data_IF_278955257695
#
_entry.id   IF_278955257695
#
_cell.length_a   1.000
_cell.length_b   1.000
_cell.length_c   1.000
_cell.angle_alpha   90.00
_cell.angle_beta   90.00
_cell.angle_gamma   90.00
#
_symmetry.space_group_name_H-M   'P 1'
#
loop_
_entity.id
_entity.type
_entity.pdbx_description
1 polymer ?
#
# COMPACT_ATOMS: atom_id res chain seq x y z
N UNK A 1 23.12 42.84 20.38
CA UNK A 1 23.23 41.12 21.19
C UNK A 1 22.16 40.13 20.56
N UNK A 2 20.90 40.21 19.97
CA UNK A 2 20.28 39.70 19.11
C UNK A 2 20.48 39.04 18.08
N UNK A 3 21.64 39.47 16.83
CA UNK A 3 21.64 38.86 15.79
C UNK A 3 22.91 37.84 16.00
N UNK A 4 23.55 37.80 17.03
CA UNK A 4 24.16 36.39 17.18
C UNK A 4 23.34 35.34 17.74
N UNK A 5 22.60 35.73 18.55
CA UNK A 5 21.64 34.77 19.28
C UNK A 5 20.77 33.89 18.06
N UNK A 6 19.75 34.67 16.76
CA UNK A 6 19.27 34.34 16.27
C UNK A 6 20.27 33.19 15.03
N UNK A 7 21.46 33.46 14.58
CA UNK A 7 22.25 32.91 13.62
C UNK A 7 22.79 31.81 14.78
N UNK A 8 23.19 31.72 15.89
CA UNK A 8 23.10 30.51 16.37
C UNK A 8 21.92 29.76 16.74
N UNK A 9 20.81 29.93 16.43
CA UNK A 9 19.69 29.13 16.32
C UNK A 9 19.35 28.33 14.91
N UNK A 10 19.63 29.24 14.08
CA UNK A 10 19.09 28.93 12.78
C UNK A 10 20.40 27.69 12.24
N UNK A 11 21.11 27.92 12.78
CA UNK A 11 22.72 27.00 12.40
C UNK A 11 22.55 25.76 13.34
N UNK A 12 22.32 25.61 14.93
CA UNK A 12 21.97 24.50 15.88
C UNK A 12 19.92 23.68 15.02
N UNK A 13 19.56 24.75 14.63
CA UNK A 13 18.50 23.59 13.91
C UNK A 13 18.83 23.36 12.44
N UNK A 14 19.76 23.66 11.81
CA UNK A 14 20.16 23.22 10.29
C UNK A 14 21.03 22.03 10.31
N UNK A 15 22.20 22.33 12.10
CA UNK A 15 22.49 20.64 12.01
C UNK A 15 21.80 19.70 13.00
N UNK A 16 20.86 20.02 14.02
CA UNK A 16 19.36 18.79 14.16
C UNK A 16 18.94 17.96 12.93
N UNK A 17 18.25 19.08 11.75
CA UNK A 17 17.68 18.74 10.77
C UNK A 17 18.60 17.67 9.33
N UNK A 18 19.95 18.41 9.77
CA UNK A 18 20.67 17.47 9.01
C UNK A 18 21.14 16.11 9.86
N UNK A 19 21.15 16.20 10.93
CA UNK A 19 21.45 14.86 11.77
C UNK A 19 20.38 14.04 11.95
N UNK A 20 19.28 14.42 11.90
CA UNK A 20 18.06 13.79 11.81
C UNK A 20 17.54 13.02 10.28
N UNK A 21 18.05 13.94 9.54
CA UNK A 21 17.99 13.25 8.18
C UNK A 21 18.95 12.07 8.04
N UNK A 22 20.48 11.91 8.78
CA UNK A 22 21.08 10.93 8.53
C UNK A 22 20.62 9.93 9.25
N UNK A 23 20.32 9.95 10.10
CA UNK A 23 19.47 8.79 11.00
C UNK A 23 18.41 8.12 10.38
N UNK A 24 17.81 9.07 9.56
CA UNK A 24 16.89 8.19 8.37
C UNK A 24 17.38 7.78 7.31
N UNK A 25 18.34 8.04 6.87
CA UNK A 25 19.09 7.76 6.02
C UNK A 25 20.05 6.17 5.92
N UNK A 26 20.00 6.03 7.71
CA UNK A 26 20.57 4.68 7.81
C UNK A 26 19.94 3.77 8.39
N UNK A 27 18.31 4.24 8.15
CA UNK A 27 17.70 2.96 8.02
C UNK A 27 17.79 1.31 6.77
N UNK A 28 18.02 0.09 7.69
CA UNK A 28 18.56 -0.89 6.97
C UNK A 28 16.85 -0.85 5.94
N UNK A 29 17.43 -1.47 4.30
CA UNK A 29 15.90 -1.78 3.97
C UNK A 29 15.49 -2.81 4.57
N UNK A 30 14.17 -2.91 4.96
CA UNK A 30 14.22 -3.87 5.50
C UNK A 30 12.99 -4.89 4.36
N UNK A 31 13.44 -5.74 4.15
CA UNK A 31 12.67 -6.39 2.75
C UNK A 31 11.45 -7.20 3.25
N UNK A 32 10.74 -5.79 3.79
CA UNK A 32 9.18 -6.46 4.69
C UNK A 32 8.03 -5.90 4.18
N UNK A 33 8.22 -5.92 2.77
CA UNK A 33 6.73 -5.65 2.21
C UNK A 33 6.11 -6.88 1.89
N UNK A 34 6.35 -8.05 2.06
CA UNK A 34 5.51 -9.34 2.01
C UNK A 34 4.79 -9.39 1.64
N UNK A 35 3.22 -9.86 1.42
CA UNK A 35 2.06 -9.87 1.16
C UNK A 35 1.65 -8.22 0.37
N UNK A 36 2.21 -7.10 0.63
CA UNK A 36 1.90 -5.96 0.32
C UNK A 36 1.87 -5.88 -0.78
N UNK A 37 0.46 -5.13 -1.41
CA UNK A 37 0.24 -4.56 -3.04
C UNK A 37 0.88 -2.75 -2.78
N UNK A 38 2.03 -2.38 -3.07
CA UNK A 38 1.90 -0.95 -3.11
C UNK A 38 1.37 -0.11 -4.45
N UNK A 39 1.23 -0.52 -5.12
CA UNK A 39 1.00 0.17 -6.38
C UNK A 39 -0.84 0.05 -6.66
N UNK A 40 -1.16 1.45 -6.09
CA UNK A 40 -2.56 1.64 -5.90
C UNK A 40 -3.07 2.96 -7.09
N UNK A 41 -2.24 3.29 -7.61
CA UNK A 41 -2.57 4.13 -8.92
C UNK A 41 -1.24 4.62 -9.60
N UNK A 42 -1.84 4.83 -10.94
CA UNK A 42 -0.05 4.47 -11.68
C UNK A 42 0.48 5.83 -11.46
N UNK A 43 0.16 7.39 -11.42
CA UNK A 43 0.95 8.18 -10.23
C UNK A 43 1.46 7.88 -9.42
N UNK A 44 1.17 7.65 -8.96
CA UNK A 44 1.74 6.71 -7.38
C UNK A 44 2.67 5.50 -7.33
N UNK A 45 2.62 4.85 -8.24
CA UNK A 45 3.69 4.01 -8.81
C UNK A 45 4.67 4.48 -9.75
N UNK A 46 4.60 5.06 -10.45
CA UNK A 46 5.48 5.96 -11.37
C UNK A 46 6.26 6.63 -10.42
N UNK A 47 6.18 7.33 -9.62
CA UNK A 47 6.71 7.92 -8.59
C UNK A 47 7.61 7.10 -7.45
N UNK A 48 7.28 5.64 -7.66
CA UNK A 48 7.88 4.90 -6.56
C UNK A 48 7.08 5.04 -5.10
N UNK A 49 6.25 5.14 -5.26
CA UNK A 49 5.20 5.27 -4.18
C UNK A 49 5.64 6.66 -3.20
N UNK A 50 6.30 7.33 -3.82
CA UNK A 50 6.64 8.43 -3.22
C UNK A 50 5.34 10.07 -3.21
N UNK A 51 4.11 9.48 -3.00
CA UNK A 51 2.66 9.89 -3.56
C UNK A 51 1.70 10.59 -2.39
N UNK A 52 2.54 10.39 -0.62
CA UNK A 52 1.68 10.63 0.21
C UNK A 52 0.87 12.33 0.64
N UNK A 53 2.26 12.64 0.22
CA UNK A 53 1.92 14.67 0.37
C UNK A 53 0.97 14.73 -1.17
N UNK A 54 1.63 14.79 -2.40
CA UNK A 54 0.91 14.98 -3.55
C UNK A 54 -0.82 14.38 -3.58
N UNK A 55 -0.67 13.01 -3.51
CA UNK A 55 -2.39 12.81 -2.99
C UNK A 55 -3.29 13.40 -3.79
N UNK A 56 -3.21 13.65 -4.86
CA UNK A 56 -4.35 15.01 -5.24
C UNK A 56 -4.70 14.52 -6.62
N UNK A 57 -5.50 13.08 -6.86
CA UNK A 57 -6.63 12.63 -7.12
C UNK A 57 -7.17 11.51 -6.72
N UNK A 58 -8.03 10.67 -6.86
CA UNK A 58 -9.24 9.62 -6.34
C UNK A 58 -8.38 9.04 -6.13
N UNK A 59 -7.44 8.15 -5.89
CA UNK A 59 -6.41 7.18 -5.70
C UNK A 59 -5.61 7.88 -4.04
N UNK A 60 -6.18 8.99 -4.18
CA UNK A 60 -5.58 9.52 -2.34
C UNK A 60 -6.71 9.01 -1.19
N UNK A 61 -7.80 8.17 -1.54
CA UNK A 61 -8.32 7.57 -0.68
C UNK A 61 -7.49 6.32 0.32
N UNK A 62 -6.34 6.17 -0.55
CA UNK A 62 -5.16 5.01 -0.56
C UNK A 62 -3.96 5.54 0.21
N UNK A 63 -3.84 6.37 -0.18
CA UNK A 63 -2.62 7.02 0.20
C UNK A 63 -2.76 8.06 1.58
N UNK A 64 -3.50 9.13 1.42
CA UNK A 64 -3.81 9.95 1.90
C UNK A 64 -5.29 10.69 1.86
N UNK A 65 -6.29 9.93 2.91
CA UNK A 65 -7.79 10.69 3.02
C UNK A 65 -7.80 12.35 2.73
N UNK A 66 -6.60 12.63 3.12
CA UNK A 66 -7.09 14.52 3.49
C UNK A 66 -6.47 14.93 1.92
N UNK A 67 -5.94 14.22 1.44
CA UNK A 67 -5.49 14.41 -0.33
C UNK A 67 -6.74 15.23 -1.36
N UNK A 68 -7.63 14.39 -0.54
CA UNK A 68 -9.00 14.49 -1.61
C UNK A 68 -9.27 16.00 -1.14
N UNK A 69 -8.95 16.91 -0.54
CA UNK A 69 -9.62 18.14 -0.24
C UNK A 69 -8.57 19.12 -1.59
N UNK A 70 -7.85 18.28 -2.48
CA UNK A 70 -7.22 19.65 -3.46
C UNK A 70 -7.97 19.36 -4.79
N UNK A 71 -8.95 18.39 -4.59
CA UNK A 71 -9.46 18.45 -6.06
C UNK A 71 -10.97 19.03 -6.02
N UNK A 72 -11.43 19.20 -6.98
CA UNK A 72 -13.00 20.04 -7.26
C UNK A 72 -13.94 19.52 -8.03
N UNK A 73 -15.30 18.85 -8.00
CA UNK A 73 -15.94 17.90 -8.70
C UNK A 73 -16.03 16.35 -8.17
N UNK A 74 -16.45 15.48 -9.27
CA UNK A 74 -16.53 14.30 -9.15
C UNK A 74 -15.32 13.61 -9.99
N UNK A 75 -14.65 12.88 -9.69
CA UNK A 75 -13.56 12.18 -10.70
C UNK A 75 -13.51 10.75 -10.26
N UNK A 76 -13.67 9.88 -11.00
CA UNK A 76 -13.62 8.33 -11.33
C UNK A 76 -12.04 8.07 -11.83
N UNK A 77 -11.66 6.94 -10.80
CA UNK A 77 -10.28 6.46 -11.65
C UNK A 77 -10.69 4.87 -11.63
N UNK A 78 -10.24 4.35 -12.51
CA UNK A 78 -10.58 2.60 -12.27
C UNK A 78 -8.85 2.45 -13.31
N UNK A 79 -8.06 1.19 -12.59
CA UNK A 79 -7.22 0.72 -12.86
C UNK A 79 -6.87 -0.70 -12.51
N UNK A 80 -5.87 -1.62 -13.30
CA UNK A 80 -5.16 -2.56 -12.81
C UNK A 80 -4.10 -2.77 -13.06
N UNK A 81 -2.94 -3.72 -12.06
CA UNK A 81 -1.79 -4.15 -12.20
C UNK A 81 -1.38 -5.67 -12.59
N UNK A 82 -0.59 -5.35 -13.78
CA UNK A 82 -0.38 -7.37 -14.00
C UNK A 82 1.37 -7.08 -13.16
N UNK A 83 0.93 -7.73 -11.97
CA UNK A 83 2.47 -8.88 -11.53
C UNK A 83 2.99 -9.70 -12.28
N UNK A 84 3.96 -9.67 -13.20
CA UNK A 84 4.79 -11.20 -13.21
C UNK A 84 5.54 -11.55 -11.70
N UNK A 85 5.22 -12.54 -11.01
CA UNK A 85 6.35 -13.15 -10.29
C UNK A 85 7.43 -13.95 -11.43
N UNK A 86 8.37 -14.44 -11.40
CA UNK A 86 9.70 -15.05 -11.47
C UNK A 86 10.77 -15.17 -10.24
N UNK A 87 10.72 -16.18 -9.57
CA UNK A 87 11.00 -16.65 -8.18
C UNK A 87 11.99 -17.89 -9.05
N UNK A 88 13.54 -17.55 -8.40
CA UNK A 88 13.93 -18.98 -8.62
C UNK A 88 15.19 -19.26 -7.30
N UNK A 89 15.32 -20.45 -7.07
CA UNK A 89 15.54 -20.83 -5.60
C UNK A 89 16.48 -21.85 -6.09
N UNK A 90 17.69 -21.33 -5.36
CA UNK A 90 19.06 -22.53 -5.50
C UNK A 90 18.77 -23.72 -4.26
N UNK A 91 18.38 -24.63 -4.44
CA UNK A 91 18.19 -25.66 -3.25
C UNK A 91 19.47 -26.44 -3.14
N UNK A 92 20.20 -27.36 -1.77
CA UNK A 92 20.90 -28.15 -1.86
C UNK A 92 20.91 -29.28 -2.88
N UNK A 93 19.56 -29.81 -2.91
CA UNK A 93 18.84 -31.36 -3.32
C UNK A 93 18.53 -30.93 -4.90
N UNK A 94 18.51 -29.70 -5.58
CA UNK A 94 17.78 -29.49 -6.62
C UNK A 94 17.13 -27.72 -6.56
N UNK A 95 17.30 -27.12 -8.43
CA UNK A 95 17.24 -25.78 -8.20
C UNK A 95 15.35 -25.89 -8.38
N UNK A 96 14.56 -24.73 -8.30
CA UNK A 96 13.34 -24.57 -9.05
C UNK A 96 13.07 -23.16 -9.15
N UNK A 97 12.16 -23.01 -10.14
CA UNK A 97 11.86 -21.64 -10.33
C UNK A 97 10.02 -21.67 -10.83
N UNK A 98 9.94 -20.36 -9.62
CA UNK A 98 8.13 -20.50 -9.95
C UNK A 98 8.05 -19.17 -11.07
N UNK A 99 7.12 -18.84 -11.66
CA UNK A 99 6.59 -18.38 -12.74
C UNK A 99 5.16 -18.08 -12.74
N UNK A 100 4.76 -17.02 -12.17
CA UNK A 100 3.06 -16.82 -11.81
C UNK A 100 2.54 -15.48 -12.77
N UNK A 101 1.56 -15.07 -13.28
CA UNK A 101 1.01 -13.51 -13.16
C UNK A 101 -0.35 -13.49 -12.52
N UNK A 102 -0.74 -12.51 -12.38
CA UNK A 102 -1.33 -11.86 -11.02
C UNK A 102 -1.85 -10.74 -11.74
N UNK A 103 -3.81 -10.42 -11.68
CA UNK A 103 -4.32 -9.17 -11.62
C UNK A 103 -5.32 -8.35 -10.95
N UNK A 104 -4.31 -7.40 -10.40
CA UNK A 104 -4.77 -6.55 -9.57
C UNK A 104 -5.83 -5.23 -9.84
N UNK A 105 -6.90 -5.21 -9.58
CA UNK A 105 -8.00 -4.03 -10.37
C UNK A 105 -7.74 -3.34 -8.90
N UNK A 106 -8.12 -1.76 -9.21
CA UNK A 106 -8.70 -1.04 -8.25
C UNK A 106 -9.62 -0.01 -8.59
N UNK A 107 -10.31 0.35 -8.31
CA UNK A 107 -11.35 1.58 -8.29
C UNK A 107 -11.14 2.45 -7.57
N UNK A 108 -11.47 4.16 -7.78
CA UNK A 108 -11.67 4.78 -6.63
C UNK A 108 -12.42 6.17 -7.21
N UNK A 109 -13.51 7.03 -6.48
CA UNK A 109 -14.52 7.31 -6.71
C UNK A 109 -14.18 8.63 -5.72
N UNK A 110 -14.47 9.74 -6.13
CA UNK A 110 -14.24 11.30 -5.39
C UNK A 110 -15.24 12.23 -6.08
N UNK A 111 -15.89 12.67 -4.77
CA UNK A 111 -16.71 13.96 -4.92
C UNK A 111 -16.98 14.97 -4.02
N UNK A 112 -17.24 16.37 -3.77
CA UNK A 112 -17.80 17.37 -3.62
C UNK A 112 -18.96 17.09 -3.29
N UNK A 113 -19.69 16.27 -4.10
CA UNK A 113 -21.60 16.79 -4.37
C UNK A 113 -21.87 17.93 -3.77
N UNK A 114 -21.28 19.02 -4.62
CA UNK A 114 -21.15 20.62 -4.42
C UNK A 114 -20.88 21.58 -3.25
N UNK A 115 -20.13 20.68 -1.88
CA UNK A 115 -19.89 21.35 -0.70
C UNK A 115 -18.20 21.79 -1.19
N UNK A 116 -18.06 22.99 -0.87
CA UNK A 116 -16.84 23.99 -0.56
C UNK A 116 -15.62 23.12 0.27
N UNK A 117 -15.90 22.72 0.91
CA UNK A 117 -15.25 22.13 2.27
C UNK A 117 -14.97 20.36 2.60
N UNK A 118 -15.86 19.90 2.28
CA UNK A 118 -16.22 18.29 2.17
C UNK A 118 -16.20 17.53 1.34
N UNK A 119 -15.48 16.25 1.36
CA UNK A 119 -14.88 15.49 0.16
C UNK A 119 -15.33 14.17 0.35
N UNK A 120 -15.72 13.64 -0.01
CA UNK A 120 -16.12 11.99 -0.14
C UNK A 120 -15.87 11.32 -1.37
N UNK A 121 -15.21 9.97 -0.30
CA UNK A 121 -14.24 9.57 -0.90
C UNK A 121 -14.86 6.97 -1.19
N UNK A 122 -14.42 6.83 -2.22
CA UNK A 122 -14.55 4.85 -1.78
C UNK A 122 -13.29 4.61 -2.83
N UNK A 123 -12.82 3.55 -2.09
CA UNK A 123 -11.82 2.98 -2.82
C UNK A 123 -12.56 0.94 -2.68
N UNK A 124 -12.52 0.45 -4.30
CA UNK A 124 -12.17 -0.51 -4.12
C UNK A 124 -11.02 -1.12 -4.46
N UNK A 125 -10.25 -1.54 -4.06
CA UNK A 125 -8.52 -2.42 -4.53
C UNK A 125 -8.34 -3.77 -3.21
N UNK A 126 -7.15 -3.91 -4.35
CA UNK A 126 -6.26 -5.00 -3.30
C UNK A 126 -5.03 -5.06 -2.31
N UNK A 127 -5.11 -4.30 -1.19
CA UNK A 127 -3.92 -3.50 -1.07
C UNK A 127 -2.86 -4.64 -0.31
N UNK A 128 -3.43 -6.10 -0.08
CA UNK A 128 -2.85 -7.45 0.24
C UNK A 128 -3.12 -8.30 -0.97
N UNK A 129 -1.74 -8.92 -1.14
CA UNK A 129 -1.97 -10.33 -1.88
C UNK A 129 -0.76 -10.99 -1.80
N UNK A 130 -0.61 -12.17 -2.29
CA UNK A 130 0.37 -13.08 -2.34
C UNK A 130 -0.09 -14.25 -3.42
N UNK A 131 0.78 -14.61 -4.49
CA UNK A 131 0.19 -16.10 -5.04
C UNK A 131 2.00 -16.89 -5.47
N UNK A 132 1.26 -18.22 -4.70
CA UNK A 132 2.68 -18.87 -4.88
C UNK A 132 2.50 -19.98 -5.52
N UNK A 133 2.74 -20.94 -6.71
CA UNK A 133 2.33 -22.20 -7.23
C UNK A 133 3.99 -22.75 -7.28
N UNK A 134 4.36 -23.64 -6.85
CA UNK A 134 5.44 -24.64 -7.29
C UNK A 134 4.90 -25.58 -8.01
N UNK A 135 3.77 -26.13 -7.89
CA UNK A 135 3.40 -27.55 -8.82
C UNK A 135 3.73 -28.55 -7.67
N UNK A 136 3.22 -29.78 -7.63
CA UNK A 136 2.68 -30.63 -6.56
C UNK A 136 3.82 -31.97 -6.53
N UNK A 137 5.21 -31.66 -7.55
CA UNK A 137 6.24 -32.91 -7.62
C UNK A 137 7.58 -32.18 -7.50
N UNK A 138 7.67 -30.84 -7.23
CA UNK A 138 8.50 -30.03 -7.39
C UNK A 138 9.66 -30.77 -5.09
N UNK A 139 10.81 -29.55 -5.47
CA UNK A 139 11.46 -29.31 -4.29
C UNK A 139 11.07 -29.17 -3.09
N UNK A 140 9.55 -28.05 -3.50
CA UNK A 140 8.84 -27.38 -2.33
C UNK A 140 7.91 -28.11 -2.03
N UNK A 141 7.11 -29.58 -2.69
CA UNK A 141 6.20 -30.54 -2.64
C UNK A 141 5.85 -30.82 -1.19
N UNK A 142 6.72 -30.81 -0.10
CA UNK A 142 6.34 -31.24 1.31
C UNK A 142 6.24 -29.97 1.79
N UNK A 143 6.31 -28.48 1.77
CA UNK A 143 6.84 -27.94 2.51
C UNK A 143 5.46 -26.58 1.97
N UNK A 144 4.98 -26.33 -0.07
CA UNK A 144 4.34 -25.25 0.04
C UNK A 144 4.32 -25.95 -1.41
N UNK A 145 3.24 -26.53 -2.20
CA UNK A 145 2.80 -26.82 -3.66
C UNK A 145 1.73 -25.52 -3.94
N UNK A 146 1.10 -24.73 -2.86
CA UNK A 146 0.47 -23.62 -3.54
C UNK A 146 0.00 -22.75 -2.64
N UNK A 147 0.69 -21.50 -2.48
CA UNK A 147 -0.07 -20.54 -1.41
C UNK A 147 -0.24 -19.31 -1.74
N UNK A 148 -2.04 -18.90 -1.21
CA UNK A 148 -2.67 -17.49 -2.34
C UNK A 148 -3.19 -16.91 -0.91
N UNK A 149 -3.15 -15.68 -1.09
CA UNK A 149 -3.63 -14.73 -0.10
C UNK A 149 -4.13 -13.80 -1.37
N UNK A 150 -5.45 -13.32 -0.90
CA UNK A 150 -5.77 -11.93 -1.88
C UNK A 150 -7.04 -11.64 -0.54
N UNK A 151 -6.84 -10.05 -0.43
CA UNK A 151 -7.33 -8.98 0.62
C UNK A 151 -7.54 -8.13 0.03
N UNK A 152 -9.24 -8.46 -0.53
CA UNK A 152 -9.98 -6.65 -1.03
C UNK A 152 -10.40 -5.91 0.48
N UNK A 153 -10.30 -4.85 -0.40
CA UNK A 153 -10.96 -3.55 0.33
C UNK A 153 -11.77 -2.58 0.04
N UNK A 154 -12.97 -2.52 1.03
CA UNK A 154 -13.51 -1.18 0.35
C UNK A 154 -13.84 0.15 1.80
N UNK A 155 -13.47 1.28 0.65
CA UNK A 155 -12.77 2.02 1.90
C UNK A 155 -13.52 3.51 1.36
N UNK A 156 -15.22 3.26 2.39
CA UNK A 156 -15.45 5.41 2.21
C UNK A 156 -14.96 5.65 2.72
N UNK A 157 -14.67 7.18 2.47
CA UNK A 157 -13.70 7.90 2.93
C UNK A 157 -14.56 9.52 3.26
N UNK A 158 -14.37 10.48 4.19
CA UNK A 158 -14.15 11.73 4.48
C UNK A 158 -13.70 12.48 4.35
N UNK A 159 -13.58 13.45 3.56
CA UNK A 159 -12.43 14.42 4.47
C UNK A 159 -12.42 16.09 4.13
N UNK A 160 -12.14 16.71 5.25
CA UNK A 160 -12.92 18.44 5.25
C UNK A 160 -11.39 19.40 5.50
N UNK A 161 -11.91 20.24 4.56
CA UNK A 161 -11.26 21.52 4.74
C UNK A 161 -11.00 22.32 6.15
N UNK A 162 -9.99 22.28 6.83
CA UNK A 162 -10.47 23.26 7.98
C UNK A 162 -10.18 24.43 7.85
N UNK A 163 -9.15 24.94 6.90
CA UNK A 163 -9.03 25.94 6.46
C UNK A 163 -8.07 26.54 5.11
N UNK A 164 -7.64 27.32 4.47
CA UNK A 164 -6.99 27.21 3.46
C UNK A 164 -5.40 26.27 3.46
N UNK A 165 -4.61 25.96 4.34
CA UNK A 165 -3.53 25.24 4.54
C UNK A 165 -4.06 23.95 5.68
N UNK A 166 -4.73 23.91 6.41
CA UNK A 166 -5.21 22.04 7.01
C UNK A 166 -6.21 21.55 6.28
N UNK A 167 -6.21 20.43 6.31
CA UNK A 167 -7.30 19.72 5.87
C UNK A 167 -7.05 17.92 6.45
N UNK A 168 -7.91 17.43 6.93
CA UNK A 168 -8.10 15.93 7.74
C UNK A 168 -8.83 15.08 6.90
N UNK A 169 -8.93 13.90 6.67
CA UNK A 169 -9.82 12.77 6.38
C UNK A 169 -9.57 11.62 6.75
N UNK A 170 -10.77 10.87 6.65
CA UNK A 170 -10.74 9.69 7.46
C UNK A 170 -10.87 8.49 6.68
N UNK A 171 -10.97 7.16 6.70
CA UNK A 171 -11.94 5.93 5.89
C UNK A 171 -11.90 5.16 7.35
N UNK A 172 -12.89 4.57 6.56
CA UNK A 172 -13.19 3.25 7.56
C UNK A 172 -13.12 1.81 6.23
N UNK A 173 -12.03 0.72 6.58
CA UNK A 173 -11.35 0.08 6.10
C UNK A 173 -12.22 -1.10 6.01
N UNK A 174 -13.44 -2.06 5.10
CA UNK A 174 -13.68 -2.85 5.25
C UNK A 174 -12.82 -4.02 4.17
N UNK A 175 -12.63 -5.22 4.74
CA UNK A 175 -11.50 -6.13 4.15
C UNK A 175 -12.38 -7.43 3.98
N UNK A 176 -12.55 -7.93 3.16
CA UNK A 176 -12.04 -9.57 2.67
C UNK A 176 -11.14 -9.97 2.32
N UNK A 177 -11.10 -11.34 3.23
CA UNK A 177 -9.38 -11.95 2.74
C UNK A 177 -10.06 -13.15 2.00
N UNK A 178 -9.36 -13.73 1.51
CA UNK A 178 -9.26 -15.40 0.70
C UNK A 178 -7.70 -15.78 0.96
N UNK A 179 -8.16 -17.03 1.64
CA UNK A 179 -6.69 -17.98 1.54
C UNK A 179 -6.79 -19.25 1.15
N UNK A 180 -5.54 -19.74 0.35
CA UNK A 180 -5.85 -20.84 -0.18
C UNK A 180 -3.71 -21.79 0.25
N UNK A 181 -3.83 -22.86 0.94
CA UNK A 181 -2.69 -23.33 1.06
C UNK A 181 -2.49 -24.80 0.95
N UNK A 182 -1.57 -25.07 0.02
CA UNK A 182 -1.69 -27.05 -0.45
C UNK A 182 0.14 -27.43 -0.31
N UNK A 183 0.00 -28.37 0.35
CA UNK A 183 0.91 -29.06 -0.02
C UNK A 183 0.78 -30.61 0.31
N UNK A 184 1.89 -31.51 0.24
CA UNK A 184 2.01 -32.73 0.48
C UNK A 184 2.67 -33.20 1.75
N UNK A 185 1.85 -33.86 2.47
CA UNK A 185 1.92 -34.49 3.56
C UNK A 185 2.96 -35.51 3.94
N UNK A 186 3.46 -36.43 3.13
CA UNK A 186 4.08 -37.09 2.82
C UNK A 186 4.74 -37.88 1.74
N UNK A 187 5.77 -38.29 2.32
CA UNK A 187 6.47 -38.60 0.52
C UNK A 187 6.08 -40.21 0.48
N UNK A 188 5.94 -40.98 1.48
CA UNK A 188 5.36 -42.56 1.35
C UNK A 188 3.70 -42.66 0.51
N UNK A 189 2.56 -41.65 0.90
CA UNK A 189 1.71 -41.87 0.35
C UNK A 189 1.17 -41.07 -1.02
N UNK A 190 1.29 -42.26 -1.80
CA UNK A 190 0.53 -41.21 -2.89
C UNK A 190 -0.76 -40.68 -2.87
N UNK A 191 -1.05 -39.24 -3.00
CA UNK A 191 -2.00 -38.55 -2.86
C UNK A 191 -2.31 -37.63 -1.93
N UNK A 192 -0.93 -37.73 -1.00
CA UNK A 192 -0.95 -37.02 0.25
C UNK A 192 -1.12 -35.55 0.41
N UNK A 193 -2.62 -35.14 -0.49
CA UNK A 193 -2.53 -33.42 -0.76
C UNK A 193 -3.34 -33.11 0.08
N UNK A 194 -2.45 -31.84 1.40
CA UNK A 194 -3.03 -31.14 2.32
C UNK A 194 -3.67 -30.21 1.56
N UNK A 195 -5.07 -29.41 1.80
CA UNK A 195 -5.88 -28.43 1.28
C UNK A 195 -6.37 -28.29 2.45
N UNK A 196 -6.12 -26.21 2.53
CA UNK A 196 -6.59 -25.45 3.44
C UNK A 196 -7.07 -24.30 2.88
N UNK A 197 -8.49 -23.90 3.09
CA UNK A 197 -9.14 -22.73 2.70
C UNK A 197 -9.69 -21.91 3.92
N UNK A 198 -9.72 -20.58 4.04
CA UNK A 198 -10.10 -19.93 4.19
C UNK A 198 -10.42 -18.61 4.39
N UNK A 199 -11.78 -17.81 4.22
CA UNK A 199 -12.13 -16.38 4.30
C UNK A 199 -12.05 -15.95 5.66
N UNK A 200 -12.23 -14.60 5.69
CA UNK A 200 -12.84 -13.56 6.62
C UNK A 200 -13.26 -12.38 6.41
N UNK A 201 -13.28 -11.48 7.11
CA UNK A 201 -13.80 -10.29 7.10
C UNK A 201 -13.04 -9.38 8.54
N UNK A 202 -12.27 -8.21 7.65
CA UNK A 202 -11.66 -7.54 9.15
C UNK A 202 -12.03 -5.76 8.51
N UNK A 203 -12.06 -4.85 10.23
CA UNK A 203 -12.75 -3.69 9.78
C UNK A 203 -11.09 -2.91 10.32
N UNK A 204 -10.97 -1.88 9.57
CA UNK A 204 -9.55 -0.85 10.02
C UNK A 204 -10.21 0.55 9.83
N UNK A 205 -9.20 1.55 10.05
CA UNK A 205 -9.25 2.61 9.94
C UNK A 205 -8.12 3.32 9.52
N UNK A 206 -8.10 4.28 8.02
CA UNK A 206 -6.89 4.97 7.76
C UNK A 206 -7.37 6.52 8.07
N UNK A 207 -6.41 7.27 8.50
CA UNK A 207 -6.60 8.57 9.22
C UNK A 207 -5.50 9.14 8.30
N UNK A 208 -5.61 10.75 7.74
CA UNK A 208 -5.05 11.60 6.98
C UNK A 208 -4.92 13.02 7.67
N UNK A 209 -3.84 13.40 7.32
CA UNK A 209 -4.06 15.15 7.81
C UNK A 209 -2.60 15.31 6.23
N UNK A 210 -3.25 16.85 5.78
CA UNK A 210 -2.88 17.56 4.80
C UNK A 210 -2.21 18.86 5.83
N UNK A 211 -0.80 19.23 5.77
CA UNK A 211 -0.56 20.59 6.38
C UNK A 211 0.45 21.33 4.89
N UNK A 212 -0.71 22.30 4.55
CA UNK A 212 0.08 23.46 3.14
C UNK A 212 0.84 24.84 3.95
N UNK A 213 2.11 24.35 3.72
CA UNK A 213 2.94 24.92 4.77
C UNK A 213 3.16 26.45 3.93
N UNK A 214 3.70 26.28 2.29
CA UNK A 214 3.46 27.46 1.18
C UNK A 214 2.49 27.10 0.33
N UNK A 215 2.65 28.18 -0.68
CA UNK A 215 1.89 27.89 -1.57
C UNK A 215 2.35 26.69 -2.58
N UNK A 216 3.72 26.86 -2.87
CA UNK A 216 4.88 26.00 -3.84
C UNK A 216 4.86 24.89 -3.19
N UNK A 217 4.44 24.52 -1.86
CA UNK A 217 4.69 23.00 -1.66
C UNK A 217 3.76 22.54 -1.67
N UNK A 218 2.68 21.95 -2.86
CA UNK A 218 1.91 21.17 -3.31
C UNK A 218 2.39 19.83 -2.55
#
# INVERSE_FOLDING_TARGET
>A
MEATYMNRLFRNAGCVALACASVWMAAPSARALGFRNADQGAAGTAQGEAFIVQADDASAVYYNPAGLTQRTGTEVMAGAYLLYRDVSVAGVADNDRMEKFDFLPHLYVASDFGSEDWRFGLAVNAPFGLAMDWGATGPFAFVVTEAELTVMNFAPTVAVRINDRLSIGASLNVYHGDTTLKFNYSPLLPGSLFRFEADGAAVGATVGVRWQIHEQHA
#
